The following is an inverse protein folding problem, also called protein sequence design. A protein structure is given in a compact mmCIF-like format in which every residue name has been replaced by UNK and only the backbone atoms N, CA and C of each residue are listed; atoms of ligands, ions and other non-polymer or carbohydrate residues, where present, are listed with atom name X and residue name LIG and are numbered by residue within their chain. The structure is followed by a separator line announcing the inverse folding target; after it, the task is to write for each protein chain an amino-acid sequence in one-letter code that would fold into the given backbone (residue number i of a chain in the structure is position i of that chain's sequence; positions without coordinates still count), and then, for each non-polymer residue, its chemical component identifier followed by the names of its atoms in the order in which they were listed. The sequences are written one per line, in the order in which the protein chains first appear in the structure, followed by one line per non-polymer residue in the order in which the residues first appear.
data_IF_354982633029
#
_entry.id   IF_354982633029
#
_cell.length_a   1.000
_cell.length_b   1.000
_cell.length_c   1.000
_cell.angle_alpha   90.00
_cell.angle_beta   90.00
_cell.angle_gamma   90.00
#
_symmetry.space_group_name_H-M   'P 1'
#
loop_
_entity.id
_entity.type
_entity.pdbx_description
1 polymer ?
#
# COMPACT_ATOMS: atom_id res chain seq x y z
N UNK A 1 -7.23 -10.17 -26.15
CA UNK A 1 -6.14 -10.44 -25.10
C UNK A 1 -5.94 -8.97 -24.17
N UNK A 2 -5.85 -9.10 -22.94
CA UNK A 2 -5.92 -7.73 -22.74
C UNK A 2 -4.43 -6.82 -22.90
N UNK A 3 -4.43 -6.24 -22.59
CA UNK A 3 -3.27 -4.70 -23.08
C UNK A 3 -2.50 -5.08 -21.47
N UNK A 4 -1.07 -4.59 -21.54
CA UNK A 4 -0.09 -4.13 -20.08
C UNK A 4 -0.25 -2.69 -20.21
N UNK A 5 -1.48 -1.83 -19.37
CA UNK A 5 -1.55 -1.08 -19.10
C UNK A 5 -0.37 -0.37 -17.92
N UNK A 6 0.03 -0.71 -17.04
CA UNK A 6 0.70 -0.51 -16.07
C UNK A 6 2.33 -1.50 -16.18
N UNK A 7 3.03 -1.14 -15.87
CA UNK A 7 4.52 -1.62 -14.89
C UNK A 7 4.82 -1.32 -13.63
N UNK A 8 4.53 -2.05 -12.69
CA UNK A 8 5.28 -1.10 -11.50
C UNK A 8 6.43 -2.62 -10.92
N UNK A 9 6.93 -2.35 -9.96
CA UNK A 9 8.00 -2.94 -9.12
C UNK A 9 7.65 -4.50 -8.77
N UNK A 10 6.36 -4.87 -8.93
CA UNK A 10 6.26 -6.14 -8.21
C UNK A 10 4.42 -6.48 -9.37
N UNK A 11 4.12 -5.51 -9.82
CA UNK A 11 3.01 -6.32 -10.07
C UNK A 11 2.76 -5.46 -11.23
N UNK A 12 1.72 -5.72 -12.33
CA UNK A 12 1.55 -4.98 -13.62
C UNK A 12 0.16 -5.26 -13.68
N UNK A 13 -0.74 -3.95 -14.24
CA UNK A 13 -1.56 -3.78 -14.51
C UNK A 13 -2.18 -4.57 -15.92
N UNK A 14 -3.03 -4.86 -16.47
CA UNK A 14 -3.21 -5.34 -17.79
C UNK A 14 -4.83 -5.08 -17.76
N UNK A 15 -5.68 -4.52 -19.14
CA UNK A 15 -6.60 -4.30 -19.25
C UNK A 15 -7.67 -6.17 -19.28
N UNK A 16 -8.92 -6.11 -19.04
CA UNK A 16 -10.14 -7.13 -19.51
C UNK A 16 -10.75 -6.73 -20.59
N UNK A 17 -11.70 -7.66 -21.10
CA UNK A 17 -12.91 -7.23 -21.61
C UNK A 17 -13.99 -6.69 -21.18
N UNK A 18 -13.75 -6.70 -20.16
CA UNK A 18 -14.91 -5.67 -19.04
C UNK A 18 -14.07 -4.16 -18.50
N UNK A 19 -14.63 -3.36 -18.86
CA UNK A 19 -14.28 -1.73 -18.79
C UNK A 19 -13.80 -1.55 -17.53
N UNK A 20 -14.49 -1.83 -16.50
CA UNK A 20 -14.64 -1.88 -15.25
C UNK A 20 -13.85 -2.75 -14.41
N UNK A 21 -13.33 -3.74 -14.84
CA UNK A 21 -12.22 -5.12 -14.64
C UNK A 21 -10.76 -4.58 -14.91
N UNK A 22 -9.88 -4.98 -14.12
CA UNK A 22 -8.48 -4.94 -14.36
C UNK A 22 -8.00 -6.50 -14.21
N UNK A 23 -7.29 -6.80 -14.39
CA UNK A 23 -6.42 -8.38 -14.46
C UNK A 23 -4.85 -8.09 -13.72
N UNK A 24 -4.81 -7.69 -12.32
CA UNK A 24 -3.60 -7.84 -11.32
C UNK A 24 -2.72 -8.97 -11.92
N UNK A 25 -1.32 -8.73 -12.36
CA UNK A 25 -0.57 -10.06 -12.53
C UNK A 25 0.76 -9.69 -11.77
N UNK A 26 1.20 -10.39 -10.65
CA UNK A 26 1.91 -10.28 -9.89
C UNK A 26 3.53 -10.77 -10.26
N UNK A 27 4.46 -9.75 -10.40
CA UNK A 27 6.02 -10.91 -10.55
C UNK A 27 6.85 -11.32 -10.01
N UNK A 28 7.47 -12.01 -10.36
CA UNK A 28 8.99 -12.76 -9.69
C UNK A 28 9.92 -11.37 -8.94
N UNK A 29 10.22 -10.33 -9.87
CA UNK A 29 10.72 -9.32 -9.74
C UNK A 29 10.90 -8.94 -8.41
N UNK A 30 12.20 -8.64 -8.46
CA UNK A 30 12.52 -8.15 -7.03
C UNK A 30 13.31 -6.49 -7.26
N UNK A 31 13.46 -5.66 -6.36
CA UNK A 31 13.88 -4.14 -6.10
C UNK A 31 14.59 -4.34 -5.04
N UNK A 32 15.93 -3.07 -5.13
CA UNK A 32 16.43 -2.96 -3.90
C UNK A 32 16.88 -1.75 -4.06
N UNK A 33 16.00 -0.49 -2.95
CA UNK A 33 16.46 0.42 -2.66
C UNK A 33 16.08 1.40 -4.38
N UNK A 34 14.72 0.92 -5.01
CA UNK A 34 14.44 1.16 -6.01
C UNK A 34 14.59 0.90 -7.22
N UNK A 35 16.02 0.27 -6.98
CA UNK A 35 16.48 -0.34 -8.36
C UNK A 35 16.05 -1.71 -8.58
N UNK A 36 15.54 -2.10 -9.80
CA UNK A 36 15.46 -3.54 -10.06
C UNK A 36 16.69 -3.94 -10.28
N UNK A 37 16.50 -5.30 -9.57
CA UNK A 37 17.89 -6.49 -10.17
C UNK A 37 17.47 -7.28 -10.68
N UNK A 38 18.95 -7.80 -11.31
CA UNK A 38 18.12 -9.00 -12.71
C UNK A 38 17.63 -10.41 -12.39
N UNK A 39 18.03 -10.49 -10.84
CA UNK A 39 17.46 -12.08 -10.18
C UNK A 39 15.76 -11.88 -10.10
N UNK A 40 15.19 -13.11 -10.31
CA UNK A 40 14.32 -13.54 -9.41
C UNK A 40 13.78 -14.02 -8.50
N UNK A 41 12.72 -14.03 -8.02
CA UNK A 41 12.27 -14.94 -6.71
C UNK A 41 11.60 -15.60 -7.32
N UNK A 42 11.54 -17.51 -7.31
CA UNK A 42 10.54 -17.86 -7.69
C UNK A 42 9.39 -18.43 -6.76
N UNK A 43 7.85 -18.15 -7.35
CA UNK A 43 6.93 -18.10 -6.89
C UNK A 43 6.60 -16.70 -5.92
N UNK A 44 7.43 -15.88 -6.04
CA UNK A 44 7.23 -14.79 -5.16
C UNK A 44 5.83 -13.82 -5.79
N UNK A 45 5.33 -13.96 -7.08
CA UNK A 45 4.08 -13.18 -7.09
C UNK A 45 3.29 -14.16 -7.24
N UNK A 46 3.01 -15.47 -6.91
CA UNK A 46 1.82 -15.97 -6.27
C UNK A 46 2.03 -15.80 -5.04
N UNK A 47 2.84 -15.96 -4.00
CA UNK A 47 2.73 -15.70 -2.55
C UNK A 47 2.54 -14.42 -2.60
N UNK A 48 2.69 -13.04 -3.10
CA UNK A 48 2.12 -12.01 -2.79
C UNK A 48 0.81 -11.91 -3.23
N UNK A 49 0.44 -12.38 -4.42
CA UNK A 49 -1.42 -12.64 -5.23
C UNK A 49 -2.07 -13.43 -3.65
N UNK A 50 -2.06 -14.14 -3.08
CA UNK A 50 -2.36 -14.88 -2.39
C UNK A 50 -2.42 -14.59 -0.53
N UNK A 51 -1.71 -13.60 -0.71
CA UNK A 51 -1.35 -12.60 0.42
C UNK A 51 -2.20 -11.49 0.30
N UNK A 52 -2.34 -10.99 -0.68
CA UNK A 52 -3.17 -9.98 -0.65
C UNK A 52 -5.07 -10.42 -1.12
N UNK A 53 -4.92 -11.46 -1.63
CA UNK A 53 -6.45 -12.03 -1.39
C UNK A 53 -6.83 -12.58 -0.24
N UNK A 54 -5.88 -13.49 0.49
CA UNK A 54 -6.09 -13.76 2.31
C UNK A 54 -7.12 -12.46 3.22
N UNK A 55 -5.84 -11.11 2.91
CA UNK A 55 -5.78 -9.95 3.86
C UNK A 55 -7.21 -9.11 3.40
N UNK A 56 -7.45 -8.92 2.11
CA UNK A 56 -8.92 -8.55 1.34
C UNK A 56 -10.06 -9.14 1.90
N UNK A 57 -9.90 -10.72 1.55
CA UNK A 57 -11.14 -11.77 2.49
C UNK A 57 -11.47 -10.85 4.14
N UNK A 58 -10.16 -11.46 4.62
CA UNK A 58 -10.38 -11.43 6.01
C UNK A 58 -11.11 -9.23 6.34
N UNK A 59 -10.74 -8.55 5.95
CA UNK A 59 -11.13 -7.14 5.70
C UNK A 59 -12.91 -7.36 5.33
N UNK A 60 -13.20 -8.16 4.69
CA UNK A 60 -14.40 -7.81 4.11
C UNK A 60 -15.31 -8.91 4.85
N UNK A 61 -15.16 -9.88 5.43
CA UNK A 61 -15.65 -11.32 6.43
C UNK A 61 -15.37 -10.27 7.52
N UNK A 62 -14.79 -9.60 8.20
CA UNK A 62 -14.37 -9.14 9.55
C UNK A 62 -15.62 -7.65 9.18
N UNK A 63 -16.53 -7.30 8.12
CA UNK A 63 -17.30 -5.93 7.70
C UNK A 63 -16.45 -4.73 8.43
N UNK A 64 -15.36 -4.79 7.69
CA UNK A 64 -14.25 -3.53 8.04
C UNK A 64 -14.74 -2.61 7.00
N UNK A 65 -14.54 -2.88 5.69
CA UNK A 65 -15.01 -2.72 4.30
C UNK A 65 -14.69 -2.92 3.14
N UNK A 66 -15.46 -3.12 2.03
CA UNK A 66 -15.58 -3.40 0.74
C UNK A 66 -13.90 -3.11 0.24
N UNK A 67 -13.26 -4.05 -0.35
CA UNK A 67 -11.96 -4.36 -1.25
C UNK A 67 -12.68 -4.37 -2.47
N UNK A 68 -11.40 -4.07 -3.35
CA UNK A 68 -11.65 -3.98 -5.04
C UNK A 68 -11.19 -5.67 -5.42
N UNK A 69 -11.01 -6.43 -4.85
CA UNK A 69 -10.73 -7.77 -5.11
C UNK A 69 -11.76 -8.39 -5.80
N UNK A 70 -12.05 -9.09 -6.76
CA UNK A 70 -13.35 -9.43 -7.34
C UNK A 70 -12.96 -11.11 -7.23
N UNK A 71 -12.23 -11.52 -7.83
CA UNK A 71 -11.36 -13.18 -7.67
C UNK A 71 -9.97 -13.34 -8.11
N UNK A 72 -9.83 -14.18 -7.48
CA UNK A 72 -8.20 -15.01 -7.90
C UNK A 72 -8.23 -15.76 -9.04
N UNK A 73 -8.08 -15.42 -9.79
CA UNK A 73 -8.27 -16.36 -11.06
C UNK A 73 -7.01 -16.98 -12.01
N UNK A 74 -5.57 -17.08 -11.04
CA UNK A 74 -4.70 -17.79 -11.60
C UNK A 74 -3.64 -17.20 -10.13
N UNK A 75 -2.54 -18.46 -10.29
CA UNK A 75 -1.89 -18.49 -8.82
C UNK A 75 -0.81 -17.00 -8.81
N UNK A 76 -0.97 -16.49 -9.49
CA UNK A 76 -0.07 -15.29 -9.75
C UNK A 76 -1.12 -14.11 -9.99
N UNK A 77 -2.08 -14.22 -10.07
CA UNK A 77 -3.18 -13.24 -10.73
C UNK A 77 -4.27 -12.86 -10.09
N UNK A 78 -5.36 -11.84 -10.26
CA UNK A 78 -6.54 -11.95 -9.49
C UNK A 78 -7.35 -10.72 -10.52
N UNK A 79 -8.42 -10.75 -10.93
CA UNK A 79 -9.15 -9.95 -11.06
C UNK A 79 -9.46 -8.35 -10.30
N UNK A 80 -9.37 -7.41 -10.29
CA UNK A 80 -10.16 -6.53 -9.36
C UNK A 80 -11.09 -5.34 -9.89
N UNK A 81 -11.51 -4.67 -9.09
CA UNK A 81 -12.72 -3.56 -9.95
C UNK A 81 -11.46 -2.57 -10.09
N UNK A 82 -12.13 -1.79 -11.25
CA UNK A 82 -11.19 -0.61 -11.70
C UNK A 82 -11.29 0.77 -10.71
N UNK A 83 -10.49 1.48 -10.26
CA UNK A 83 -11.06 2.81 -9.42
C UNK A 83 -10.43 3.42 -10.01
N UNK A 84 -11.51 4.28 -9.68
CA UNK A 84 -10.91 6.16 -10.63
C UNK A 84 -9.93 6.61 -9.70
N UNK A 85 -8.30 7.29 -10.32
CA UNK A 85 -7.51 7.87 -9.91
C UNK A 85 -7.68 9.30 -9.73
N UNK A 86 -7.67 9.90 -8.48
CA UNK A 86 -7.76 11.62 -8.44
C UNK A 86 -6.85 11.68 -7.87
N UNK A 87 -5.81 12.69 -8.26
CA UNK A 87 -4.37 12.92 -7.61
C UNK A 87 -4.40 14.05 -6.50
N UNK A 88 -5.23 14.74 -6.88
CA UNK A 88 -5.52 16.07 -5.46
C UNK A 88 -6.82 15.61 -4.61
N UNK A 89 -5.91 15.57 -3.65
CA UNK A 89 -7.23 14.84 -2.53
C UNK A 89 -8.43 16.11 -2.19
N UNK A 90 -8.07 17.25 -2.36
CA UNK A 90 -9.47 18.23 -2.35
C UNK A 90 -10.44 17.87 -3.82
N UNK A 91 -9.96 17.22 -4.58
CA UNK A 91 -10.73 17.10 -5.58
C UNK A 91 -11.82 15.87 -6.05
N UNK A 92 -11.68 14.96 -4.65
CA UNK A 92 -12.28 14.41 -4.46
C UNK A 92 -13.98 14.44 -3.76
N UNK A 93 -15.03 14.26 -4.73
CA UNK A 93 -16.19 14.51 -4.05
C UNK A 93 -16.53 13.72 -3.06
N UNK A 94 -17.31 13.65 -1.58
CA UNK A 94 -17.37 13.31 -0.77
C UNK A 94 -18.55 11.86 -0.76
N UNK A 95 -19.30 12.09 -1.93
CA UNK A 95 -20.39 10.73 -2.01
C UNK A 95 -19.65 9.93 -2.96
N UNK A 96 -18.06 10.21 -3.87
CA UNK A 96 -17.82 9.81 -4.49
C UNK A 96 -17.29 7.93 -3.85
N UNK A 97 -17.81 7.07 -5.06
CA UNK A 97 -16.95 5.45 -4.95
C UNK A 97 -16.33 5.00 -5.42
N UNK A 98 -15.39 4.12 -5.27
CA UNK A 98 -14.41 3.24 -6.06
C UNK A 98 -13.66 4.57 -6.26
N UNK A 99 -12.72 5.27 -5.57
CA UNK A 99 -11.87 6.23 -5.56
C UNK A 99 -11.11 5.72 -5.23
N UNK A 100 -9.65 5.66 -5.72
CA UNK A 100 -8.51 5.56 -5.13
C UNK A 100 -8.00 7.04 -4.32
N UNK A 101 -8.03 6.80 -2.87
CA UNK A 101 -7.15 7.88 -1.93
C UNK A 101 -6.20 8.08 -1.97
N UNK A 102 -5.74 9.04 -2.58
CA UNK A 102 -4.25 9.22 -2.70
C UNK A 102 -3.38 9.75 -1.49
N UNK A 103 -3.66 8.54 -0.41
CA UNK A 103 -3.20 8.97 0.88
C UNK A 103 -2.48 7.60 0.78
N UNK A 104 -1.22 8.07 1.91
CA UNK A 104 -0.72 6.57 2.43
C UNK A 104 -0.81 6.55 4.09
N UNK A 105 -1.38 5.66 4.83
CA UNK A 105 -2.04 5.66 6.27
C UNK A 105 -0.59 4.42 6.74
N UNK A 106 -0.32 5.02 7.58
CA UNK A 106 1.17 4.18 8.47
C UNK A 106 0.80 4.08 9.66
N UNK A 107 0.27 2.71 10.36
CA UNK A 107 -0.05 2.89 11.83
C UNK A 107 1.48 1.88 12.54
N UNK A 108 1.85 2.39 13.12
CA UNK A 108 3.63 2.47 13.76
C UNK A 108 3.59 1.87 15.33
N UNK A 109 3.68 0.43 15.45
CA UNK A 109 3.89 -0.22 17.04
C UNK A 109 5.36 0.20 17.57
N UNK A 110 6.14 0.74 16.86
CA UNK A 110 7.56 0.72 17.35
C UNK A 110 8.08 2.01 16.40
N UNK A 111 8.76 2.88 17.17
CA UNK A 111 9.67 4.10 16.88
C UNK A 111 10.73 3.55 15.95
N UNK A 112 10.63 3.67 14.75
CA UNK A 112 11.64 3.20 13.57
C UNK A 112 11.54 4.01 12.82
N UNK A 113 12.26 3.83 11.77
CA UNK A 113 12.27 4.13 10.04
C UNK A 113 12.41 5.86 10.07
N UNK A 114 11.10 6.15 9.21
CA UNK A 114 11.40 7.75 9.19
C UNK A 114 10.78 8.50 10.67
N UNK A 115 9.97 7.62 10.98
CA UNK A 115 9.34 8.20 12.57
C UNK A 115 10.54 8.49 13.39
N UNK A 116 11.34 7.28 13.50
CA UNK A 116 12.74 7.87 14.35
C UNK A 116 13.88 8.69 13.99
N UNK A 117 13.93 8.94 12.15
CA UNK A 117 14.74 10.22 12.03
C UNK A 117 14.12 11.62 12.65
N UNK A 118 12.48 11.56 12.49
CA UNK A 118 11.54 12.72 12.52
C UNK A 118 11.93 12.91 14.09
N UNK A 119 11.89 11.80 15.02
CA UNK A 119 12.21 11.82 16.05
C UNK A 119 13.76 12.46 16.63
N UNK A 120 14.63 12.18 15.96
CA UNK A 120 15.91 12.67 16.57
C UNK A 120 16.25 14.26 15.63
N UNK A 121 15.14 14.34 14.45
CA UNK A 121 15.50 15.84 14.46
C UNK A 121 14.12 16.93 15.09
N UNK A 122 13.61 16.51 16.22
CA UNK A 122 12.52 16.93 17.01
C UNK A 122 11.18 17.36 15.98
N UNK A 123 11.58 17.04 15.53
CA UNK A 123 9.53 16.89 14.30
C UNK A 123 8.64 16.18 14.90
N UNK A 124 8.77 15.02 15.31
CA UNK A 124 8.47 14.32 16.60
C UNK A 124 8.76 14.25 18.30
N UNK A 125 7.89 14.68 18.82
CA UNK A 125 8.16 14.89 20.15
C UNK A 125 8.12 13.51 21.25
N UNK A 126 9.15 13.26 22.19
CA UNK A 126 8.77 12.07 23.11
C UNK A 126 7.01 12.08 23.70
N UNK A 127 6.91 13.01 23.94
CA UNK A 127 4.90 13.49 24.49
C UNK A 127 3.80 13.06 23.68
N UNK A 128 4.36 13.28 22.69
CA UNK A 128 2.94 12.80 21.23
C UNK A 128 3.58 11.04 20.91
N UNK A 129 4.71 10.87 21.48
CA UNK A 129 4.48 9.20 21.00
C UNK A 129 4.32 8.58 22.77
N UNK A 130 4.22 9.27 23.48
CA UNK A 130 4.49 8.54 25.04
C UNK A 130 5.65 7.45 25.22
N UNK A 131 6.74 8.41 24.71
CA UNK A 131 8.15 7.56 25.40
C UNK A 131 9.23 8.48 25.91
N UNK A 132 10.22 8.11 26.66
CA UNK A 132 11.11 8.56 26.99
C UNK A 132 11.77 9.26 26.10
N UNK A 133 12.43 10.61 26.42
CA UNK A 133 13.13 11.21 25.62
C UNK A 133 14.49 10.95 25.01
N UNK A 134 14.99 10.12 25.49
CA UNK A 134 16.42 9.29 25.94
C UNK A 134 16.15 7.48 25.17
N UNK A 135 14.93 7.32 24.67
CA UNK A 135 14.24 6.28 24.35
C UNK A 135 15.49 5.97 23.18
N UNK A 136 15.48 4.30 23.12
CA UNK A 136 16.19 4.12 21.96
C UNK A 136 15.85 3.65 20.56
N UNK A 137 16.31 3.60 19.63
CA UNK A 137 15.49 3.26 18.02
C UNK A 137 14.80 1.78 18.36
N UNK A 138 13.37 1.82 17.85
CA UNK A 138 13.06 0.58 18.20
C UNK A 138 11.95 0.23 19.23
N UNK A 139 12.39 1.19 20.12
CA UNK A 139 11.37 1.31 21.29
C UNK A 139 9.54 0.62 20.78
N UNK A 140 9.18 0.05 21.48
CA UNK A 140 7.55 -0.08 21.24
C UNK A 140 6.86 1.06 21.76
N UNK A 141 5.86 1.66 21.02
CA UNK A 141 5.09 2.86 21.37
C UNK A 141 4.07 2.23 22.38
N UNK A 142 3.31 2.94 23.45
CA UNK A 142 2.62 2.91 24.46
C UNK A 142 0.93 2.34 23.53
N UNK A 143 0.90 3.75 22.57
CA UNK A 143 -0.21 3.38 21.68
C UNK A 143 0.33 3.46 20.04
N UNK A 144 -0.60 2.84 19.64
CA UNK A 144 -0.29 2.86 18.17
C UNK A 144 -0.07 4.01 17.75
N UNK A 145 1.23 4.48 16.63
CA UNK A 145 0.93 6.21 15.87
C UNK A 145 0.83 5.84 15.09
N UNK A 146 -0.65 6.59 14.35
CA UNK A 146 -1.21 7.00 12.95
C UNK A 146 -0.51 7.90 12.37
N UNK A 147 0.19 7.90 11.59
CA UNK A 147 0.13 9.22 10.37
C UNK A 147 -0.33 9.02 8.75
N UNK A 148 -1.18 10.11 8.23
CA UNK A 148 -1.14 10.15 7.04
C UNK A 148 -0.43 11.20 6.28
N UNK A 149 0.15 10.42 5.03
CA UNK A 149 1.05 11.24 4.43
C UNK A 149 0.60 11.25 2.59
N UNK A 150 0.57 12.24 2.22
CA UNK A 150 0.10 12.22 0.43
C UNK A 150 0.55 11.50 -0.42
N UNK A 151 0.04 10.81 -0.94
CA UNK A 151 0.76 9.99 -2.51
C UNK A 151 0.67 10.78 -3.53
N UNK A 152 1.77 10.61 -4.55
CA UNK A 152 2.01 11.33 -5.90
C UNK A 152 2.83 12.66 -5.77
N UNK A 153 3.10 13.24 -4.91
CA UNK A 153 3.92 14.23 -4.33
C UNK A 153 5.51 13.60 -4.55
N UNK A 154 6.60 14.60 -4.63
CA UNK A 154 7.94 14.50 -4.98
C UNK A 154 8.50 14.64 -3.30
N UNK A 155 7.55 14.59 -2.37
CA UNK A 155 8.11 14.63 -0.83
C UNK A 155 6.71 14.60 -0.71
N UNK A 156 6.58 13.50 0.31
CA UNK A 156 5.23 12.99 1.39
C UNK A 156 4.97 14.27 2.55
N UNK A 157 3.80 14.93 2.23
CA UNK A 157 3.50 15.80 3.52
C UNK A 157 2.35 15.52 4.05
N UNK A 158 2.86 15.70 5.67
CA UNK A 158 1.89 15.16 6.85
C UNK A 158 0.70 15.86 7.13
#
# INVERSE_FOLDING_TARGET
MGEMLYQGKVKQVWSTDDDDVYEFRFTNQISVFDQIIPSLIPRKGESLNRTTAHWFKLIEEAGICKTHLIEVNAADRCLVRKVKVIKEPGAIPRDMEWVFVPLEVIVRHYLSGSAWRRFQRGELTAEELGVASDCEYGVKLPKPFVEVTTKFETFDRN
#
